data_IF_544420207093
#
_entry.id   IF_544420207093
#
_cell.length_a   1.000
_cell.length_b   1.000
_cell.length_c   1.000
_cell.angle_alpha   90.00
_cell.angle_beta   90.00
_cell.angle_gamma   90.00
#
_symmetry.space_group_name_H-M   'P 1'
#
loop_
_entity.id
_entity.type
_entity.pdbx_description
1 polymer ?
#
# COMPACT_ATOMS: atom_id res chain seq x y z
N UNK A 1 3.70 -21.35 -25.21
CA UNK A 1 4.16 -20.94 -24.08
C UNK A 1 2.93 -21.49 -22.98
N UNK A 2 3.04 -22.04 -22.13
CA UNK A 2 1.52 -22.24 -21.08
C UNK A 2 1.15 -21.33 -20.14
N UNK A 3 0.53 -20.84 -19.72
CA UNK A 3 0.01 -19.92 -18.93
C UNK A 3 0.29 -19.55 -18.07
N UNK A 4 0.63 -20.89 -17.10
CA UNK A 4 1.64 -21.43 -15.87
C UNK A 4 2.82 -21.15 -16.11
N UNK A 5 3.35 -21.25 -17.10
CA UNK A 5 4.75 -20.65 -17.36
C UNK A 5 4.78 -19.33 -17.14
N UNK A 6 4.22 -18.88 -17.70
CA UNK A 6 3.76 -17.13 -18.19
C UNK A 6 3.97 -16.41 -16.62
N UNK A 7 2.92 -16.77 -15.58
CA UNK A 7 2.66 -16.66 -14.42
C UNK A 7 4.05 -16.94 -13.13
N UNK A 8 5.01 -17.94 -13.89
CA UNK A 8 6.03 -18.47 -12.63
C UNK A 8 6.73 -16.94 -12.86
N UNK A 9 7.13 -16.78 -14.21
CA UNK A 9 8.12 -15.59 -14.66
C UNK A 9 7.97 -14.21 -14.20
N UNK A 10 6.56 -13.85 -13.90
CA UNK A 10 5.91 -12.66 -13.16
C UNK A 10 6.23 -13.15 -11.84
N UNK A 11 6.33 -14.06 -11.10
CA UNK A 11 6.68 -14.44 -9.49
C UNK A 11 8.30 -13.93 -9.38
N UNK A 12 8.62 -14.52 -10.39
CA UNK A 12 10.30 -14.48 -10.53
C UNK A 12 10.74 -12.96 -10.61
N UNK A 13 9.87 -12.70 -12.03
CA UNK A 13 10.76 -11.33 -11.98
C UNK A 13 9.84 -10.29 -10.78
N UNK A 14 8.54 -10.20 -10.31
CA UNK A 14 8.48 -9.64 -8.80
C UNK A 14 10.03 -10.05 -7.65
N UNK A 15 9.95 -10.95 -7.33
CA UNK A 15 11.17 -11.37 -6.67
C UNK A 15 12.35 -10.39 -6.82
N UNK A 16 12.61 -10.84 -8.36
CA UNK A 16 13.90 -9.68 -8.24
C UNK A 16 13.79 -8.14 -8.38
N UNK A 17 12.38 -7.63 -8.35
CA UNK A 17 12.50 -6.33 -8.56
C UNK A 17 11.95 -5.87 -6.93
N UNK A 18 11.71 -6.99 -5.78
CA UNK A 18 11.67 -6.93 -4.11
C UNK A 18 13.66 -6.40 -3.86
N UNK A 19 14.05 -7.27 -4.70
CA UNK A 19 15.95 -7.99 -4.18
C UNK A 19 16.27 -6.66 -4.26
N UNK A 20 15.82 -5.61 -5.24
CA UNK A 20 16.33 -4.69 -5.76
C UNK A 20 15.92 -3.52 -5.09
N UNK A 21 14.74 -3.55 -4.69
CA UNK A 21 14.70 -2.42 -3.68
C UNK A 21 15.13 -2.64 -2.09
N UNK A 22 14.92 -3.89 -1.72
CA UNK A 22 16.03 -4.37 -0.45
C UNK A 22 17.40 -3.89 -0.77
N UNK A 23 18.61 -3.98 -1.93
CA UNK A 23 19.59 -3.69 -1.98
C UNK A 23 19.58 -1.99 -2.04
N UNK A 24 18.65 -1.25 -2.43
CA UNK A 24 18.78 0.31 -2.40
C UNK A 24 18.51 0.93 -1.07
N UNK A 25 16.98 0.30 0.01
CA UNK A 25 17.01 0.35 1.14
C UNK A 25 18.60 0.24 2.01
N UNK A 26 19.27 -0.84 1.72
CA UNK A 26 20.56 -1.02 2.35
C UNK A 26 21.79 0.13 2.09
N UNK A 27 21.46 0.55 0.71
CA UNK A 27 22.73 1.76 0.61
C UNK A 27 21.63 3.20 1.08
N UNK A 28 20.44 3.50 1.16
CA UNK A 28 20.01 4.61 1.81
C UNK A 28 20.52 4.58 3.18
N UNK A 29 20.37 2.98 4.11
CA UNK A 29 20.07 3.20 5.61
C UNK A 29 21.93 3.36 5.73
N UNK A 30 22.82 3.07 4.75
CA UNK A 30 24.68 3.39 4.83
C UNK A 30 24.91 4.88 4.47
N UNK A 31 23.81 5.56 3.68
CA UNK A 31 23.94 7.39 4.06
C UNK A 31 23.76 7.88 5.19
N UNK A 32 22.36 7.23 5.43
CA UNK A 32 21.49 8.20 7.03
C UNK A 32 22.50 7.93 7.93
N UNK A 33 23.36 6.56 8.01
CA UNK A 33 24.69 6.38 9.33
C UNK A 33 25.97 7.57 9.12
N UNK A 34 26.02 7.95 8.04
CA UNK A 34 26.59 9.15 7.39
C UNK A 34 26.53 10.50 8.10
N UNK A 35 27.86 10.91 8.52
CA UNK A 35 27.92 12.30 9.45
C UNK A 35 27.64 13.46 8.59
N UNK A 36 28.10 13.52 6.92
CA UNK A 36 27.70 13.97 5.94
C UNK A 36 27.98 13.13 4.87
N UNK A 37 27.43 13.99 3.85
CA UNK A 37 27.46 13.29 2.47
C UNK A 37 27.85 13.83 1.65
N UNK A 38 28.94 13.76 0.86
CA UNK A 38 29.63 14.30 -0.27
C UNK A 38 28.71 14.64 -1.71
N UNK A 39 29.06 15.83 -2.19
CA UNK A 39 27.86 16.14 -3.23
C UNK A 39 28.13 14.87 -4.36
N UNK A 40 29.14 14.12 -4.75
CA UNK A 40 29.47 12.54 -5.46
C UNK A 40 28.13 11.74 -5.05
N UNK A 41 27.90 11.60 -3.51
CA UNK A 41 27.28 10.54 -2.96
C UNK A 41 25.51 11.03 -3.45
N UNK A 42 25.41 12.59 -3.45
CA UNK A 42 23.88 13.26 -3.59
C UNK A 42 23.97 12.90 -5.18
N UNK A 43 25.13 12.93 -6.05
CA UNK A 43 24.79 12.87 -7.16
C UNK A 43 24.01 11.17 -7.27
N UNK A 44 25.05 10.44 -7.30
CA UNK A 44 24.48 8.82 -7.22
C UNK A 44 23.65 8.44 -6.77
N UNK A 45 23.49 8.66 -5.51
CA UNK A 45 21.89 8.91 -4.72
C UNK A 45 20.58 9.33 -5.98
N UNK A 46 20.73 10.59 -6.40
CA UNK A 46 19.31 11.14 -7.60
C UNK A 46 19.82 10.14 -8.78
N UNK A 47 20.88 9.56 -9.08
CA UNK A 47 20.55 8.82 -10.56
C UNK A 47 20.07 6.91 -9.98
N UNK A 48 19.73 6.86 -8.67
CA UNK A 48 19.53 5.75 -8.60
C UNK A 48 18.21 6.02 -7.82
N UNK A 49 17.82 7.09 -7.03
CA UNK A 49 16.74 7.63 -7.27
C UNK A 49 15.62 7.43 -8.61
N UNK A 50 15.91 8.25 -9.58
CA UNK A 50 15.39 7.62 -10.77
C UNK A 50 15.21 6.65 -11.50
N UNK A 51 15.84 5.44 -11.32
CA UNK A 51 15.94 4.12 -11.58
C UNK A 51 15.13 3.22 -10.59
N UNK A 52 14.64 4.12 -9.28
CA UNK A 52 13.85 3.21 -8.58
C UNK A 52 12.20 3.93 -8.77
N UNK A 53 12.52 4.77 -9.95
CA UNK A 53 10.98 5.29 -9.88
C UNK A 53 10.73 4.68 -11.36
N UNK A 54 11.61 4.52 -11.94
CA UNK A 54 11.23 3.54 -12.87
C UNK A 54 11.15 2.30 -12.76
N UNK A 55 11.57 1.60 -11.46
CA UNK A 55 11.11 0.32 -11.10
C UNK A 55 10.19 -0.05 -10.58
N UNK A 56 9.36 1.21 -9.93
CA UNK A 56 8.17 0.96 -9.47
C UNK A 56 7.10 1.12 -10.39
N UNK A 57 7.46 1.93 -11.47
CA UNK A 57 6.55 1.91 -13.14
C UNK A 57 6.25 0.49 -13.18
N UNK A 58 7.56 -0.69 -13.41
CA UNK A 58 7.44 -1.53 -14.04
C UNK A 58 6.86 -2.62 -13.15
N UNK A 59 7.24 -2.32 -11.19
CA UNK A 59 6.55 -2.67 -10.48
C UNK A 59 5.15 -3.28 -11.02
N UNK A 60 4.28 -1.72 -10.81
CA UNK A 60 2.51 -2.06 -10.68
C UNK A 60 1.88 -2.65 -11.60
N UNK A 61 3.00 -2.28 -13.52
CA UNK A 61 2.44 -3.03 -14.52
C UNK A 61 2.81 -4.56 -14.33
N UNK A 62 3.69 -4.78 -13.43
CA UNK A 62 3.87 -6.49 -13.27
C UNK A 62 3.11 -7.03 -12.71
N UNK A 63 2.83 -5.93 -11.58
CA UNK A 63 1.94 -6.51 -10.16
C UNK A 63 0.04 -7.10 -10.37
N UNK A 64 -0.44 -5.84 -11.45
CA UNK A 64 -1.70 -6.10 -12.15
C UNK A 64 -1.76 -7.21 -12.83
N UNK A 65 -0.78 -7.79 -13.48
CA UNK A 65 -0.54 -9.10 -14.42
C UNK A 65 -0.47 -10.08 -13.21
N UNK A 66 -0.09 -10.28 -12.46
CA UNK A 66 -0.08 -11.59 -11.38
C UNK A 66 -1.71 -11.33 -10.82
N UNK A 67 -2.18 -9.67 -10.38
CA UNK A 67 -3.65 -10.01 -9.89
C UNK A 67 -4.28 -10.65 -10.77
N UNK A 68 -4.33 -10.77 -12.20
CA UNK A 68 -5.22 -10.76 -13.12
C UNK A 68 -4.83 -12.31 -13.69
N UNK A 69 -3.82 -12.98 -13.34
CA UNK A 69 -3.52 -14.38 -13.12
C UNK A 69 -4.09 -15.31 -11.94
N UNK A 70 -3.53 -14.31 -10.87
CA UNK A 70 -4.21 -15.18 -9.53
C UNK A 70 -5.88 -14.57 -9.28
N UNK A 71 -6.88 -14.77 -9.61
CA UNK A 71 -8.24 -14.20 -8.96
C UNK A 71 -8.74 -14.58 -7.34
N UNK A 72 -8.26 -16.15 -7.67
CA UNK A 72 -8.65 -17.33 -6.38
C UNK A 72 -8.00 -16.57 -5.27
N UNK A 73 -6.67 -15.82 -5.51
CA UNK A 73 -5.72 -15.16 -4.83
C UNK A 73 -5.72 -13.77 -4.46
N UNK A 74 -6.60 -13.30 -5.24
CA UNK A 74 -6.23 -11.56 -5.36
C UNK A 74 -6.37 -10.82 -3.80
N UNK A 75 -6.98 -11.53 -2.81
CA UNK A 75 -6.82 -11.05 -1.69
C UNK A 75 -5.37 -10.80 -1.21
N UNK A 76 -4.91 -11.89 -1.28
CA UNK A 76 -3.49 -11.59 -1.16
C UNK A 76 -2.14 -11.18 -1.63
N UNK A 77 -2.64 -11.17 -3.01
CA UNK A 77 -2.10 -10.47 -3.96
C UNK A 77 -2.17 -8.86 -4.07
N UNK A 78 -3.35 -8.33 -3.37
CA UNK A 78 -3.38 -6.83 -2.95
C UNK A 78 -2.54 -6.57 -1.78
N UNK A 79 -2.78 -7.59 -0.78
CA UNK A 79 -2.07 -6.91 0.37
C UNK A 79 -0.17 -6.89 0.92
N UNK A 80 0.43 -8.18 -1.04
CA UNK A 80 1.38 -7.84 -1.46
C UNK A 80 1.85 -6.52 -1.90
N UNK A 81 0.84 -6.17 -3.06
CA UNK A 81 1.09 -4.91 -3.39
C UNK A 81 0.99 -4.15 -2.65
N UNK A 82 0.44 -3.86 -1.56
CA UNK A 82 0.30 -2.36 -0.73
C UNK A 82 1.70 -2.54 0.39
N UNK A 83 2.54 -3.75 0.73
CA UNK A 83 3.65 -3.81 1.37
C UNK A 83 4.43 -3.48 0.52
N UNK A 84 4.81 -3.87 -0.75
CA UNK A 84 5.94 -3.97 -1.98
C UNK A 84 5.80 -1.88 -1.62
N UNK A 85 4.85 -1.44 -2.26
CA UNK A 85 4.70 0.03 -2.33
C UNK A 85 4.70 0.89 -1.61
N UNK A 86 4.69 0.24 -0.23
CA UNK A 86 5.03 1.10 1.10
C UNK A 86 6.55 0.74 0.98
N UNK A 87 7.09 -0.36 0.83
CA UNK A 87 9.03 0.22 0.92
C UNK A 87 9.20 0.99 0.12
N UNK A 88 8.60 1.09 -1.35
CA UNK A 88 8.78 2.13 -2.30
C UNK A 88 8.90 3.32 -2.15
N UNK A 89 7.72 4.04 -1.60
CA UNK A 89 7.63 5.37 -1.17
C UNK A 89 8.47 5.27 0.21
N UNK A 90 8.98 4.41 1.19
CA UNK A 90 9.78 4.65 2.05
C UNK A 90 10.85 5.13 1.61
N UNK A 91 11.66 3.92 0.62
CA UNK A 91 12.81 4.37 -0.08
C UNK A 91 13.08 5.48 -1.01
N UNK A 92 11.99 5.81 -1.42
CA UNK A 92 12.13 7.14 -2.55
C UNK A 92 11.69 8.56 -1.72
N UNK A 93 11.41 8.67 -0.71
CA UNK A 93 11.15 9.73 0.26
C UNK A 93 12.49 10.00 1.24
N UNK A 94 12.74 8.63 1.48
CA UNK A 94 14.23 9.17 2.54
C UNK A 94 15.53 9.66 1.54
N UNK A 95 15.45 9.07 -0.26
CA UNK A 95 16.51 9.21 -0.76
C UNK A 95 16.10 11.02 -1.42
N UNK A 96 15.00 11.36 -1.56
CA UNK A 96 14.30 12.69 -2.14
C UNK A 96 14.94 13.79 -0.77
N UNK A 97 14.55 13.15 0.57
CA UNK A 97 14.61 14.01 1.26
C UNK A 97 16.23 14.34 2.06
N UNK A 98 17.05 13.36 1.52
CA UNK A 98 18.65 13.17 1.88
C UNK A 98 19.18 13.87 0.29
N UNK A 99 18.82 14.22 -0.71
CA UNK A 99 18.62 14.81 -1.28
C UNK A 99 18.35 16.22 -1.01
N UNK A 100 17.87 16.34 -0.84
CA UNK A 100 17.12 17.95 -0.57
C UNK A 100 18.29 18.20 0.63
N UNK A 101 18.54 17.59 1.49
CA UNK A 101 19.35 18.28 2.78
C UNK A 101 20.49 18.92 2.50
N UNK A 102 21.05 17.65 1.41
CA UNK A 102 22.67 17.67 1.11
C UNK A 102 22.72 18.86 -0.47
N UNK A 103 21.76 19.20 -0.87
CA UNK A 103 21.79 20.10 -1.77
C UNK A 103 21.88 21.87 -1.51
N UNK A 104 21.25 21.66 -0.10
CA UNK A 104 21.44 23.13 0.15
C UNK A 104 22.51 23.80 0.70
N UNK A 105 23.35 24.82 0.08
CA UNK A 105 23.57 25.22 1.05
C UNK A 105 24.11 27.05 0.77
N UNK A 106 24.03 28.00 1.54
CA UNK A 106 23.51 27.89 3.10
C UNK A 106 22.11 28.93 2.85
N UNK A 107 21.37 28.82 3.72
CA UNK A 107 20.15 29.46 4.34
C UNK A 107 20.04 30.72 3.60
N UNK A 108 19.19 30.86 2.14
CA UNK A 108 18.58 31.80 1.67
C UNK A 108 16.98 31.27 1.40
N UNK A 109 16.00 32.18 2.26
CA UNK A 109 14.85 32.64 2.68
C UNK A 109 13.74 31.51 1.75
N UNK A 110 13.03 31.15 2.93
CA UNK A 110 11.66 30.51 2.38
C UNK A 110 11.30 31.44 1.44
N UNK A 111 10.75 30.49 0.62
CA UNK A 111 9.91 30.72 -0.29
C UNK A 111 9.90 30.50 -1.68
N UNK A 112 10.66 28.90 -2.09
CA UNK A 112 9.86 28.72 -3.89
C UNK A 112 9.91 27.20 -3.54
N UNK A 113 8.75 26.44 -3.28
CA UNK A 113 8.73 25.05 -3.45
C UNK A 113 8.69 24.82 -4.65
N UNK A 114 9.60 23.87 -5.57
CA UNK A 114 9.96 24.03 -7.35
C UNK A 114 8.27 23.93 -7.77
N UNK A 115 7.87 24.74 -8.71
CA UNK A 115 6.81 24.14 -9.18
C UNK A 115 6.86 22.80 -9.89
N UNK A 116 7.79 21.99 -10.57
CA UNK A 116 7.62 20.58 -10.37
C UNK A 116 7.30 19.71 -10.12
N UNK A 117 7.90 19.94 -8.44
CA UNK A 117 7.09 18.84 -7.24
C UNK A 117 5.92 18.99 -6.81
N UNK A 118 5.15 20.52 -6.89
CA UNK A 118 3.55 20.82 -7.01
C UNK A 118 2.72 19.96 -8.18
N UNK A 119 3.46 20.23 -9.22
CA UNK A 119 3.04 19.94 -10.45
C UNK A 119 2.87 18.22 -10.76
N UNK A 120 4.49 17.53 -10.17
CA UNK A 120 4.26 15.79 -10.39
C UNK A 120 3.31 15.41 -9.10
N UNK A 121 3.47 15.85 -7.93
CA UNK A 121 2.59 16.10 -6.45
C UNK A 121 1.15 15.60 -7.11
N UNK A 122 0.04 17.04 -7.97
CA UNK A 122 -1.01 17.95 -8.21
C UNK A 122 -1.38 16.90 -9.55
N UNK A 123 -0.63 15.84 -10.12
CA UNK A 123 -1.14 15.42 -11.43
C UNK A 123 -1.32 13.72 -11.10
N UNK A 124 -0.54 13.49 -9.33
CA UNK A 124 -0.41 12.36 -9.14
C UNK A 124 -1.71 11.97 -8.18
N UNK A 125 -1.90 13.23 -7.67
CA UNK A 125 -3.27 13.64 -7.24
C UNK A 125 -4.34 13.16 -8.12
N UNK A 126 -4.60 14.03 -8.68
CA UNK A 126 -5.66 14.06 -9.68
C UNK A 126 -5.70 12.79 -10.56
N UNK A 127 -4.76 12.11 -10.77
CA UNK A 127 -5.03 10.91 -11.06
C UNK A 127 -5.73 9.65 -10.19
N UNK A 128 -5.26 9.79 -8.87
CA UNK A 128 -5.38 8.91 -7.95
C UNK A 128 -7.41 8.96 -7.55
N UNK A 129 -7.69 10.70 -7.65
CA UNK A 129 -8.81 10.69 -7.46
C UNK A 129 -10.08 10.27 -8.90
N UNK A 130 -9.25 10.55 -10.19
CA UNK A 130 -9.82 10.00 -11.20
C UNK A 130 -10.30 8.34 -11.24
N UNK A 131 -9.20 7.31 -11.03
CA UNK A 131 -8.97 6.12 -10.29
C UNK A 131 -9.87 5.70 -9.35
N UNK A 132 -10.55 6.44 -8.44
CA UNK A 132 -11.49 6.47 -7.13
C UNK A 132 -12.82 6.54 -7.36
N UNK A 133 -12.79 7.54 -8.18
CA UNK A 133 -14.23 7.98 -8.87
C UNK A 133 -14.89 6.96 -10.17
N UNK A 134 -13.67 6.06 -11.16
CA UNK A 134 -14.10 5.44 -11.70
C UNK A 134 -14.56 4.16 -11.17
N UNK A 135 -13.93 3.62 -10.32
CA UNK A 135 -14.63 2.46 -8.61
C UNK A 135 -15.99 2.91 -8.10
N UNK A 136 -16.29 4.09 -7.71
CA UNK A 136 -17.55 4.36 -6.93
C UNK A 136 -18.69 4.66 -8.09
N UNK A 137 -18.48 4.29 -9.68
CA UNK A 137 -19.68 4.85 -10.63
C UNK A 137 -19.94 3.03 -10.91
N UNK A 138 -19.42 1.70 -10.19
CA UNK A 138 -19.90 1.13 -11.12
C UNK A 138 -21.33 0.13 -9.78
N UNK A 139 -21.11 0.70 -9.11
CA UNK A 139 -22.09 0.21 -8.36
C UNK A 139 -24.08 0.60 -8.11
N UNK A 140 -24.57 1.55 -9.27
CA UNK A 140 -25.11 1.94 -8.91
C UNK A 140 -26.67 1.73 -10.45
N UNK A 141 -26.17 0.58 -10.89
CA UNK A 141 -26.97 0.25 -11.87
C UNK A 141 -27.46 -0.82 -11.50
N UNK A 142 -28.42 -1.39 -10.50
CA UNK A 142 -29.18 -2.39 -10.21
C UNK A 142 -30.34 -2.48 -9.24
N UNK A 143 -30.97 -1.56 -9.71
CA UNK A 143 -32.50 -1.87 -8.64
C UNK A 143 -33.85 -1.00 -9.13
N UNK A 144 -34.13 -1.55 -9.88
CA UNK A 144 -35.75 -1.64 -10.35
C UNK A 144 -36.74 -1.94 -9.72
N UNK A 145 -36.98 -1.05 -9.02
CA UNK A 145 -38.71 -0.87 -8.45
C UNK A 145 -39.41 -1.88 -7.92
N UNK A 146 -40.30 -1.88 -6.56
CA UNK A 146 -41.55 -1.83 -6.17
C UNK A 146 -41.99 -1.98 -4.97
N UNK A 147 -42.96 -1.61 -4.46
CA UNK A 147 -43.33 -0.29 -3.51
C UNK A 147 -43.41 -0.52 -2.12
N UNK A 148 -43.76 0.47 -1.18
CA UNK A 148 -43.66 0.50 0.49
C UNK A 148 -45.76 -0.13 0.96
N UNK A 149 -45.03 -1.10 1.65
CA UNK A 149 -46.64 -1.01 2.54
C UNK A 149 -46.47 -0.84 3.87
N UNK A 150 -46.49 -0.25 4.50
CA UNK A 150 -46.24 -0.02 6.36
C UNK A 150 -47.05 -0.54 6.90
N UNK A 151 -46.48 -1.63 7.88
CA UNK A 151 -46.89 -1.66 9.40
C UNK A 151 -45.78 -2.24 10.49
N UNK A 152 -45.19 -0.82 11.15
CA UNK A 152 -44.58 -1.34 12.53
C UNK A 152 -45.63 -2.06 13.25
N UNK A 153 -44.47 -2.74 14.24
CA UNK A 153 -45.15 -2.75 15.64
C UNK A 153 -44.10 -3.07 16.32
N UNK A 154 -44.10 -2.68 17.72
CA UNK A 154 -43.01 -2.24 18.98
C UNK A 154 -42.84 -3.29 19.44
N UNK A 155 -41.54 -3.24 20.45
CA UNK A 155 -40.95 -4.14 21.19
C UNK A 155 -41.37 -4.35 22.39
N UNK A 156 -41.61 -6.13 21.80
CA UNK A 156 -42.54 -6.84 22.83
C UNK A 156 -41.19 -7.46 24.30
N UNK A 157 -41.39 -7.35 25.78
CA UNK A 157 -40.40 -7.76 26.32
C UNK A 157 -40.58 -8.89 26.90
N UNK A 158 -39.94 -9.74 27.82
CA UNK A 158 -39.72 -11.06 28.31
C UNK A 158 -39.71 -12.06 27.44
N UNK A 159 -38.70 -12.87 28.00
CA UNK A 159 -38.61 -14.26 28.83
C UNK A 159 -36.82 -15.11 28.63
N UNK A 160 -36.20 -14.67 30.13
CA UNK A 160 -35.67 -15.68 30.44
C UNK A 160 -36.05 -16.19 31.75
N UNK A 161 -36.16 -17.14 32.77
CA UNK A 161 -35.47 -18.28 32.96
C UNK A 161 -35.58 -19.24 33.04
N UNK A 162 -34.42 -20.78 33.33
CA UNK A 162 -34.61 -21.52 34.54
C UNK A 162 -33.54 -22.67 33.85
N UNK A 163 -32.42 -22.86 34.04
CA UNK A 163 -31.79 -23.43 35.86
C UNK A 163 -32.97 -24.59 36.09
N UNK A 164 -32.25 -25.91 36.40
CA UNK A 164 -31.81 -26.38 37.68
C UNK A 164 -31.27 -27.45 37.13
N UNK A 165 -30.22 -27.92 37.81
CA UNK A 165 -29.99 -28.14 38.99
C UNK A 165 -29.94 -29.40 40.08
N UNK A 166 -29.38 -29.84 41.19
CA UNK A 166 -29.23 -31.03 42.15
C UNK A 166 -28.49 -32.28 41.15
N UNK A 167 -27.67 -33.00 41.95
CA UNK A 167 -26.90 -33.21 42.96
C UNK A 167 -26.29 -33.96 43.60
N UNK A 168 -24.75 -33.87 44.16
CA UNK A 168 -24.07 -33.88 45.40
C UNK A 168 -23.60 -35.49 45.47
N UNK A 169 -22.55 -35.43 45.95
CA UNK A 169 -21.70 -35.37 47.43
C UNK A 169 -20.36 -34.90 47.73
N UNK A 170 -19.98 -34.21 48.07
CA UNK A 170 -19.71 -34.41 49.93
C UNK A 170 -18.28 -35.19 50.11
N UNK A 171 -17.41 -34.87 50.66
CA UNK A 171 -16.50 -35.79 51.74
C UNK A 171 -15.15 -34.79 51.69
N UNK A 172 -14.86 -34.13 53.04
CA UNK A 172 -13.98 -33.36 53.38
C UNK A 172 -13.25 -34.41 54.59
N UNK A 173 -12.00 -33.85 55.07
CA UNK A 173 -11.13 -34.76 56.36
C UNK A 173 -10.68 -35.77 56.24
N UNK A 174 -9.54 -35.99 56.41
CA UNK A 174 -8.54 -35.59 57.66
C UNK A 174 -7.35 -35.72 57.53
#
# INVERSE_FOLDING_TARGET
>A
MTSELKFKELITKRSSIKGRVTKFKIYLESLVALESISAVEVNKLAMKLSRMEALFIEFDGLQSQIEVHSEANQSAELSTRDFIEQEFDNCIAIAQDLIQSNSSAPKRVEGERSIAWFSYHLTKAMMLESYTRAFKGREDVGATSAPRNATQPQPSRYWLPAVNAIGTTRGMTR
#
